data_IF_619428328876
#
_entry.id   IF_619428328876
#
_cell.length_a   1.000
_cell.length_b   1.000
_cell.length_c   1.000
_cell.angle_alpha   90.00
_cell.angle_beta   90.00
_cell.angle_gamma   90.00
#
_symmetry.space_group_name_H-M   'P 1'
#
loop_
_entity.id
_entity.type
_entity.pdbx_description
1 polymer ?
#
# COMPACT_ATOMS: atom_id res chain seq x y z
N UNK A 1 15.41 9.21 -6.78
CA UNK A 1 14.73 9.64 -7.80
C UNK A 1 13.34 10.13 -7.25
N UNK A 2 13.31 10.89 -7.68
CA UNK A 2 11.97 11.89 -6.88
C UNK A 2 10.85 11.43 -8.13
N UNK A 3 9.91 10.18 -7.58
CA UNK A 3 8.69 9.84 -8.46
C UNK A 3 7.62 11.09 -7.97
N UNK A 4 8.00 12.19 -8.83
CA UNK A 4 7.08 13.35 -8.98
C UNK A 4 6.09 12.39 -8.82
N UNK A 5 4.24 12.90 -8.43
CA UNK A 5 3.38 13.52 -8.45
C UNK A 5 2.73 12.75 -9.96
N UNK A 6 2.94 11.69 -9.85
CA UNK A 6 1.88 10.50 -10.42
C UNK A 6 1.09 9.71 -9.36
N UNK A 7 0.13 10.49 -8.95
CA UNK A 7 -0.71 9.77 -8.32
C UNK A 7 -0.78 8.62 -8.08
N UNK A 8 -0.44 7.84 -6.51
CA UNK A 8 -0.31 6.66 -5.89
C UNK A 8 -1.08 5.43 -6.54
N UNK A 9 -2.43 6.05 -7.02
CA UNK A 9 -3.63 5.59 -7.61
C UNK A 9 -3.77 5.16 -8.98
N UNK A 10 -2.75 6.27 -9.65
CA UNK A 10 -2.71 5.88 -11.23
C UNK A 10 -1.70 4.71 -11.34
N UNK A 11 -0.52 4.71 -10.54
CA UNK A 11 0.03 3.47 -10.49
C UNK A 11 -0.51 1.73 -10.51
N UNK A 12 -1.24 2.12 -8.87
CA UNK A 12 -2.33 0.87 -8.98
C UNK A 12 -3.44 0.61 -10.62
N UNK A 13 -3.85 1.64 -10.93
CA UNK A 13 -5.15 1.52 -11.84
C UNK A 13 -4.69 0.76 -13.20
N UNK A 14 -3.01 0.71 -13.61
CA UNK A 14 -2.62 0.04 -14.37
C UNK A 14 -2.59 -1.55 -14.06
N UNK A 15 -2.67 -1.92 -13.12
CA UNK A 15 -2.34 -3.54 -12.54
C UNK A 15 -3.83 -3.80 -11.88
N UNK A 16 -4.86 -2.90 -11.55
CA UNK A 16 -6.25 -3.29 -10.82
C UNK A 16 -7.58 -3.12 -11.68
N UNK A 17 -8.52 -3.89 -11.27
CA UNK A 17 -9.38 -2.95 -12.67
C UNK A 17 -10.01 -1.22 -12.23
N UNK A 18 -10.58 -0.64 -12.89
CA UNK A 18 -11.10 0.49 -12.68
C UNK A 18 -12.23 0.43 -11.82
N UNK A 19 -13.02 -0.35 -11.18
CA UNK A 19 -13.94 -0.95 -11.06
C UNK A 19 -13.37 -0.62 -8.73
N UNK A 20 -12.09 -1.21 -9.14
CA UNK A 20 -11.81 -1.52 -7.81
C UNK A 20 -11.04 -0.57 -7.22
N UNK A 21 -10.55 0.53 -8.03
CA UNK A 21 -9.62 2.06 -8.11
C UNK A 21 -10.78 2.87 -7.74
N UNK A 22 -11.86 2.70 -8.39
CA UNK A 22 -13.20 3.76 -7.62
C UNK A 22 -13.35 3.27 -6.30
N UNK A 23 -13.89 2.46 -5.48
CA UNK A 23 -14.24 2.11 -4.91
C UNK A 23 -13.21 2.81 -3.74
N UNK A 24 -11.53 2.31 -3.94
CA UNK A 24 -10.61 2.72 -3.08
C UNK A 24 -10.44 4.20 -2.82
N UNK A 25 -11.04 4.97 -4.16
CA UNK A 25 -10.46 6.64 -4.13
C UNK A 25 -11.75 7.01 -3.30
N UNK A 26 -13.06 6.35 -2.79
CA UNK A 26 -14.29 6.84 -2.47
C UNK A 26 -14.05 6.25 -1.17
N UNK A 27 -13.45 5.20 -0.64
CA UNK A 27 -12.87 5.19 0.63
C UNK A 27 -12.36 5.96 1.49
N UNK A 28 -13.23 6.47 2.85
CA UNK A 28 -12.38 7.59 3.84
C UNK A 28 -11.21 6.95 4.86
N UNK A 29 -11.18 5.51 4.78
CA UNK A 29 -10.21 4.56 6.13
C UNK A 29 -9.26 4.78 5.43
N UNK A 30 -8.99 4.49 3.94
CA UNK A 30 -7.73 4.04 2.68
C UNK A 30 -6.96 5.90 3.04
N UNK A 31 -6.23 6.02 4.07
CA UNK A 31 -5.34 6.99 4.36
C UNK A 31 -4.14 7.33 2.57
N UNK A 32 -3.41 8.11 2.60
CA UNK A 32 -2.41 8.41 2.29
C UNK A 32 -1.29 7.37 2.38
N UNK A 33 -0.99 6.80 3.64
CA UNK A 33 -0.22 5.80 3.75
C UNK A 33 -0.72 4.41 2.99
N UNK A 34 -1.74 4.11 3.20
CA UNK A 34 -2.50 2.82 2.39
C UNK A 34 -2.73 3.16 0.80
N UNK A 35 -2.32 4.46 0.21
CA UNK A 35 -2.08 4.71 -1.35
C UNK A 35 -0.80 4.60 -1.67
N UNK A 36 0.28 4.64 -0.61
CA UNK A 36 1.85 4.83 -1.11
C UNK A 36 1.90 2.93 -1.01
N UNK A 37 1.34 2.13 -0.16
CA UNK A 37 1.61 1.13 -0.12
C UNK A 37 1.21 0.16 -1.39
N UNK A 38 0.07 0.42 -1.76
CA UNK A 38 -0.54 0.12 -2.86
C UNK A 38 -0.10 0.22 -4.41
N UNK A 39 0.33 1.68 -4.15
CA UNK A 39 1.70 1.47 -5.34
C UNK A 39 2.88 0.98 -5.69
N UNK A 40 3.76 0.85 -3.96
CA UNK A 40 4.64 0.13 -4.03
C UNK A 40 4.35 -1.30 -4.38
N UNK A 41 3.45 -1.81 -3.57
CA UNK A 41 2.61 -3.40 -4.16
C UNK A 41 2.77 -2.91 -6.27
N UNK A 42 2.09 -2.23 -6.52
CA UNK A 42 1.89 -2.06 -7.86
C UNK A 42 3.18 -2.31 -9.00
N UNK A 43 4.30 -1.91 -7.96
CA UNK A 43 5.76 -1.28 -8.96
C UNK A 43 6.40 -2.59 -8.58
N UNK A 44 6.40 -3.55 -7.32
CA UNK A 44 7.16 -4.43 -6.88
C UNK A 44 6.93 -5.81 -7.38
N UNK A 45 5.38 -6.46 -7.20
CA UNK A 45 4.45 -7.48 -6.90
C UNK A 45 3.48 -7.25 -7.86
N UNK A 46 3.23 -6.57 -8.88
CA UNK A 46 1.95 -6.52 -9.95
C UNK A 46 1.06 -7.75 -9.87
N UNK A 47 1.83 -8.90 -10.31
CA UNK A 47 1.21 -10.40 -10.54
C UNK A 47 0.12 -10.46 -9.46
N UNK A 48 1.14 -10.52 -7.98
CA UNK A 48 0.32 -11.08 -6.58
C UNK A 48 -0.77 -10.01 -6.72
N UNK A 49 -0.52 -8.37 -6.27
CA UNK A 49 -1.58 -7.60 -6.54
C UNK A 49 -3.09 -8.11 -7.39
N UNK A 50 -2.57 -8.37 -8.51
CA UNK A 50 -3.56 -8.72 -9.39
C UNK A 50 -4.32 -9.95 -8.85
N UNK A 51 -3.51 -10.83 -8.30
CA UNK A 51 -4.53 -11.88 -8.09
C UNK A 51 -5.22 -11.97 -6.82
N UNK A 52 -4.65 -10.92 -5.71
CA UNK A 52 -5.18 -10.85 -4.78
C UNK A 52 -6.42 -10.11 -5.33
N UNK A 53 -6.59 -9.14 -6.17
CA UNK A 53 -7.92 -9.00 -6.70
C UNK A 53 -9.27 -9.70 -7.06
N UNK A 54 -8.31 -10.21 -7.90
CA UNK A 54 -8.97 -11.61 -7.98
C UNK A 54 -9.59 -12.35 -6.78
N UNK A 55 -9.31 -12.56 -6.03
CA UNK A 55 -9.73 -13.14 -4.13
C UNK A 55 -10.74 -12.05 -3.94
N UNK A 56 -10.78 -11.20 -4.88
CA UNK A 56 -12.49 -10.18 -4.26
C UNK A 56 -11.73 -9.33 -3.49
N UNK A 57 -12.79 -7.61 -4.11
CA UNK A 57 -12.16 -6.51 -3.29
C UNK A 57 -11.84 -6.37 -1.76
N UNK A 58 -12.92 -7.02 -1.17
CA UNK A 58 -13.02 -6.97 0.44
C UNK A 58 -11.53 -7.90 1.04
N UNK A 59 -10.91 -8.82 0.48
CA UNK A 59 -9.65 -9.69 0.72
C UNK A 59 -8.99 -8.42 0.25
N UNK A 60 -8.98 -8.08 -0.86
CA UNK A 60 -7.63 -6.78 -1.40
C UNK A 60 -7.81 -5.72 0.20
N UNK A 61 -9.12 -5.45 -0.02
CA UNK A 61 -9.37 -3.82 0.65
C UNK A 61 -8.76 -4.29 2.30
N UNK A 62 -8.98 -5.41 2.94
CA UNK A 62 -8.69 -5.87 4.14
C UNK A 62 -6.87 -5.99 4.13
N UNK A 63 -6.51 -6.14 3.44
CA UNK A 63 -4.96 -6.93 3.51
C UNK A 63 -3.87 -5.40 3.13
N UNK A 64 -4.99 -4.18 2.26
CA UNK A 64 -4.75 -2.80 2.33
C UNK A 64 -4.81 -2.28 3.96
N UNK A 65 -6.25 -2.20 4.24
CA UNK A 65 -5.61 -1.63 5.62
C UNK A 65 -5.17 -2.29 7.07
N UNK A 66 -5.04 -3.25 6.74
CA UNK A 66 -3.51 -4.02 7.81
C UNK A 66 -2.67 -3.68 7.42
N UNK A 67 -2.10 -3.18 6.42
CA UNK A 67 -1.07 -3.19 6.15
C UNK A 67 -0.65 -1.80 6.42
N UNK A 68 -1.70 -0.68 6.57
CA UNK A 68 -1.49 0.61 6.21
C UNK A 68 -1.83 0.83 7.96
N UNK A 69 -2.58 -0.05 8.50
CA UNK A 69 -2.61 -0.18 10.37
C UNK A 69 -0.77 -0.12 10.99
N UNK A 70 -0.35 -1.19 10.28
CA UNK A 70 1.08 -1.96 10.79
C UNK A 70 1.94 -0.90 10.52
N UNK A 71 2.00 -0.27 9.43
CA UNK A 71 3.27 0.76 9.21
C UNK A 71 2.55 2.06 9.52
N UNK A 72 1.84 2.22 10.06
CA UNK A 72 1.08 3.69 10.37
C UNK A 72 1.65 3.87 11.85
N UNK A 73 1.64 2.54 12.84
CA UNK A 73 2.07 2.45 13.87
C UNK A 73 3.16 2.21 13.94
N UNK A 74 4.20 1.55 13.11
CA UNK A 74 5.64 1.61 13.47
C UNK A 74 6.10 3.09 12.63
N UNK A 75 5.45 3.95 12.11
CA UNK A 75 5.89 5.39 11.95
C UNK A 75 5.64 6.55 13.04
N UNK A 76 4.49 6.04 13.72
CA UNK A 76 3.88 6.96 15.11
C UNK A 76 5.26 6.92 15.91
N UNK A 77 5.87 5.95 16.21
CA UNK A 77 7.02 5.98 17.31
C UNK A 77 8.53 6.19 17.49
N UNK A 78 8.65 7.29 16.29
CA UNK A 78 10.00 7.69 15.81
C UNK A 78 9.73 9.62 16.01
N UNK A 79 10.21 10.24 16.53
CA UNK A 79 10.54 11.81 16.54
C UNK A 79 11.69 12.20 15.60
N UNK A 80 12.43 11.23 15.38
CA UNK A 80 13.91 11.36 14.62
C UNK A 80 13.51 11.82 13.17
N UNK A 81 14.02 13.62 12.59
CA UNK A 81 13.93 13.68 11.90
C UNK A 81 14.68 13.34 10.63
N UNK A 82 15.83 12.25 10.60
CA UNK A 82 16.52 12.26 10.18
C UNK A 82 16.61 10.90 9.26
N UNK A 83 15.77 10.14 9.21
CA UNK A 83 15.61 8.49 8.55
C UNK A 83 14.34 9.00 7.43
N UNK A 84 14.70 7.62 6.26
CA UNK A 84 13.30 7.54 5.57
C UNK A 84 12.45 6.84 6.04
N UNK A 85 11.22 7.19 5.83
CA UNK A 85 10.21 5.94 5.77
C UNK A 85 10.15 4.48 5.73
N UNK A 86 10.87 4.06 4.51
CA UNK A 86 11.41 2.98 4.60
C UNK A 86 12.44 2.47 5.14
N UNK A 87 13.31 3.08 6.02
CA UNK A 87 14.66 2.76 6.64
C UNK A 87 14.17 2.66 8.36
N UNK A 88 12.76 3.29 8.60
CA UNK A 88 12.17 3.41 10.01
C UNK A 88 11.29 2.22 9.45
N UNK A 89 10.48 1.62 8.95
CA UNK A 89 9.71 0.33 8.61
C UNK A 89 11.07 -0.76 8.39
N UNK A 90 11.74 -0.51 7.87
CA UNK A 90 13.07 -1.89 8.19
C UNK A 90 13.47 -1.95 9.64
N UNK A 91 13.91 -0.51 10.47
CA UNK A 91 14.36 -0.96 11.71
C UNK A 91 13.20 -1.55 12.41
N UNK A 92 12.29 -1.38 12.73
CA UNK A 92 10.95 -1.92 13.00
C UNK A 92 10.40 -3.54 12.52
N UNK A 93 10.98 -3.77 11.46
CA UNK A 93 11.16 -5.57 11.20
C UNK A 93 10.00 -4.87 10.47
N UNK A 94 9.36 -4.02 9.95
CA UNK A 94 7.84 -4.28 9.40
C UNK A 94 8.35 -4.52 7.68
N UNK A 95 7.45 -6.02 7.30
CA UNK A 95 7.45 -6.08 5.97
C UNK A 95 6.59 -5.52 4.99
N UNK A 96 7.02 -5.15 4.38
CA UNK A 96 6.54 -4.05 3.37
C UNK A 96 5.92 -4.57 1.88
N UNK A 97 6.37 -5.97 2.06
CA UNK A 97 5.74 -6.83 0.74
C UNK A 97 4.34 -7.49 0.98
N UNK A 98 4.09 -7.35 -0.39
CA UNK A 98 2.50 -8.21 -0.61
C UNK A 98 2.57 -9.48 0.17
N UNK A 99 1.44 -9.61 0.85
CA UNK A 99 1.93 -11.38 1.51
C UNK A 99 0.23 -11.55 1.30
N UNK A 100 -0.11 -12.60 0.05
CA UNK A 100 -0.36 -13.46 -0.04
C UNK A 100 -0.69 -14.69 0.65
N UNK A 101 -1.70 -15.04 1.87
CA UNK A 101 -2.46 -16.16 2.68
C UNK A 101 -2.77 -16.80 1.80
N UNK A 102 -2.36 -18.27 1.58
CA UNK A 102 -2.94 -19.24 0.36
C UNK A 102 -3.80 -19.75 1.12
#
# INVERSE_FOLDING_TARGET
MIIGNEDHMTTAARILSQETIRQLQNDKALMTQGRKILARWAINQPNDLKVLEKQGYLMLYSTLINQQETEMDALTENPGQSMSEQEMLELRGVNTSLLISD
#
